data_IF_978733762643
#
_entry.id   IF_978733762643
#
_cell.length_a   1.000
_cell.length_b   1.000
_cell.length_c   1.000
_cell.angle_alpha   90.00
_cell.angle_beta   90.00
_cell.angle_gamma   90.00
#
_symmetry.space_group_name_H-M   'P 1'
#
loop_
_entity.id
_entity.type
_entity.pdbx_description
1 polymer ?
#
# COMPACT_ATOMS: atom_id res chain seq x y z
N UNK A 1 -13.70 14.84 -23.35
CA UNK A 1 -12.65 15.58 -22.65
C UNK A 1 -12.56 15.34 -21.29
N UNK A 2 -11.27 14.86 -20.68
CA UNK A 2 -11.37 14.95 -19.19
C UNK A 2 -10.29 15.94 -18.74
N UNK A 3 -10.29 16.04 -18.00
CA UNK A 3 -9.42 17.53 -17.18
C UNK A 3 -9.26 16.31 -15.68
N UNK A 4 -7.64 16.55 -15.85
CA UNK A 4 -7.46 15.44 -14.14
C UNK A 4 -6.24 16.67 -13.93
N UNK A 5 -6.98 16.97 -12.59
CA UNK A 5 -5.99 18.13 -11.90
C UNK A 5 -5.41 17.50 -10.54
N UNK A 6 -3.75 18.25 -10.50
CA UNK A 6 -3.17 17.26 -8.94
C UNK A 6 -2.99 18.53 -8.44
N UNK A 7 -3.44 18.34 -7.25
CA UNK A 7 -3.79 19.66 -5.73
C UNK A 7 -2.75 18.80 -4.52
N UNK A 8 -1.73 19.39 -4.83
CA UNK A 8 -0.76 19.44 -3.24
C UNK A 8 -0.86 19.89 -2.10
N UNK A 9 -1.90 21.39 -1.77
CA UNK A 9 -2.43 21.89 -0.73
C UNK A 9 -2.98 20.75 -0.01
N UNK A 10 -2.39 21.00 1.46
CA UNK A 10 -3.17 20.33 2.42
C UNK A 10 -5.08 20.69 2.73
N UNK A 11 -4.95 22.29 2.75
CA UNK A 11 -6.28 22.56 3.20
C UNK A 11 -6.92 22.50 1.61
N UNK A 12 -6.97 22.95 0.53
CA UNK A 12 -7.26 22.21 -0.72
C UNK A 12 -8.11 20.86 -0.72
N UNK A 13 -6.94 19.89 -0.19
CA UNK A 13 -7.21 18.34 -0.32
C UNK A 13 -8.84 18.12 0.87
N UNK A 14 -8.76 18.83 1.80
CA UNK A 14 -9.49 18.38 3.36
C UNK A 14 -11.00 18.85 2.76
N UNK A 15 -11.15 20.41 1.74
CA UNK A 15 -11.86 20.82 2.06
C UNK A 15 -12.73 20.33 0.41
N UNK A 16 -12.16 19.81 0.07
CA UNK A 16 -13.05 18.68 -0.95
C UNK A 16 -13.17 17.50 -0.49
N UNK A 17 -12.79 16.89 0.34
CA UNK A 17 -12.96 15.70 0.65
C UNK A 17 -14.20 16.02 1.93
N UNK A 18 -13.98 16.98 2.31
CA UNK A 18 -15.38 17.51 2.93
C UNK A 18 -16.78 17.70 2.43
N UNK A 19 -16.17 18.25 1.12
CA UNK A 19 -17.42 18.81 0.02
C UNK A 19 -18.22 17.25 -0.34
N UNK A 20 -16.96 16.34 -0.66
CA UNK A 20 -17.60 14.87 -0.79
C UNK A 20 -18.05 13.70 0.09
N UNK A 21 -18.58 14.74 1.33
CA UNK A 21 -18.46 13.64 2.28
C UNK A 21 -17.50 12.37 3.14
N UNK A 22 -16.50 12.08 2.39
CA UNK A 22 -14.97 11.63 2.49
C UNK A 22 -14.60 12.01 3.69
N UNK A 23 -14.02 10.47 4.66
CA UNK A 23 -12.94 10.69 5.71
C UNK A 23 -11.98 11.49 5.65
N UNK A 24 -11.47 12.55 6.12
CA UNK A 24 -10.01 13.52 6.23
C UNK A 24 -9.01 12.88 6.70
N UNK A 25 -9.36 11.86 7.62
CA UNK A 25 -8.76 11.49 8.37
C UNK A 25 -7.71 10.03 7.30
N UNK A 26 -6.80 9.54 7.02
CA UNK A 26 -6.18 8.60 6.06
C UNK A 26 -6.65 7.35 6.62
N UNK A 27 -6.86 5.94 5.76
CA UNK A 27 -7.62 5.00 6.14
C UNK A 27 -6.38 4.00 7.06
N UNK A 28 -6.53 3.83 8.30
CA UNK A 28 -5.86 2.78 9.16
C UNK A 28 -4.95 1.89 8.20
N UNK A 29 -3.96 1.73 8.03
CA UNK A 29 -3.53 0.98 6.92
C UNK A 29 -3.19 -0.27 8.28
N UNK A 30 -4.32 -1.10 7.15
CA UNK A 30 -4.22 -2.62 7.90
C UNK A 30 -2.60 -3.20 7.19
N UNK A 31 -2.23 -3.67 7.95
CA UNK A 31 -0.92 -4.68 7.74
C UNK A 31 -1.38 -5.30 6.73
N UNK A 32 -0.03 -5.68 5.53
CA UNK A 32 -0.61 -6.39 4.17
C UNK A 32 -0.97 -7.46 4.88
N UNK A 33 -2.04 -7.91 3.71
CA UNK A 33 -2.90 -9.41 4.01
C UNK A 33 -1.81 -10.41 3.68
N UNK A 34 -1.44 -11.07 4.52
CA UNK A 34 -0.25 -12.39 4.10
C UNK A 34 -1.27 -13.41 2.98
N UNK A 35 -0.20 -14.24 2.69
CA UNK A 35 -0.48 -14.95 1.50
C UNK A 35 -1.63 -15.51 1.61
N UNK A 36 -2.22 -16.23 0.42
CA UNK A 36 -4.12 -16.60 0.92
C UNK A 36 -3.88 -17.63 1.70
N UNK A 37 -5.00 -18.28 2.17
CA UNK A 37 -4.90 -19.65 3.40
C UNK A 37 -4.42 -20.57 2.64
N UNK A 38 -4.71 -20.88 1.62
CA UNK A 38 -4.18 -22.09 0.24
C UNK A 38 -2.48 -22.12 -0.03
N UNK A 39 -1.88 -21.23 0.43
CA UNK A 39 -0.49 -21.28 0.44
C UNK A 39 0.20 -20.67 1.93
N UNK A 40 -0.21 -21.00 2.38
CA UNK A 40 0.14 -20.94 4.02
C UNK A 40 0.37 -22.49 4.12
N UNK A 41 1.81 -22.99 4.70
CA UNK A 41 2.30 -24.23 5.26
C UNK A 41 1.13 -24.77 6.39
N UNK A 42 0.72 -26.28 6.49
CA UNK A 42 0.21 -26.57 7.66
C UNK A 42 0.68 -26.08 9.07
N UNK A 43 0.57 -24.99 9.62
CA UNK A 43 0.91 -24.58 11.37
C UNK A 43 2.08 -25.47 11.89
N UNK A 44 3.54 -25.41 11.30
CA UNK A 44 4.82 -25.66 11.55
C UNK A 44 5.07 -24.07 12.29
N UNK A 45 5.56 -23.91 13.45
CA UNK A 45 6.20 -22.86 13.86
C UNK A 45 7.73 -23.16 13.19
N UNK A 46 7.28 -22.70 12.06
CA UNK A 46 9.26 -22.62 10.84
C UNK A 46 9.03 -21.04 11.38
N UNK A 47 10.14 -20.84 12.34
CA UNK A 47 10.62 -19.61 12.75
C UNK A 47 11.69 -18.90 11.66
N UNK A 48 10.56 -18.43 10.73
CA UNK A 48 10.94 -17.53 9.63
C UNK A 48 12.38 -16.70 10.15
N UNK A 49 13.38 -17.22 9.58
CA UNK A 49 14.77 -15.84 9.79
C UNK A 49 14.36 -15.04 8.92
N UNK A 50 13.56 -13.75 9.39
CA UNK A 50 13.87 -12.77 8.28
C UNK A 50 15.06 -12.21 6.97
N UNK A 51 16.25 -13.20 8.00
CA UNK A 51 17.11 -12.83 6.62
C UNK A 51 17.22 -13.18 5.71
N UNK A 52 16.40 -14.56 5.83
CA UNK A 52 16.45 -16.25 4.74
C UNK A 52 15.67 -15.57 3.64
N UNK A 53 15.30 -14.35 3.19
CA UNK A 53 14.46 -14.07 2.13
C UNK A 53 15.33 -14.30 0.92
N UNK A 54 15.16 -15.45 -0.07
CA UNK A 54 15.56 -15.03 -1.38
C UNK A 54 15.53 -13.93 -2.14
N UNK A 55 16.48 -13.58 -2.65
CA UNK A 55 17.06 -12.12 -3.11
C UNK A 55 15.70 -12.63 -4.62
N UNK A 56 15.25 -11.46 -4.30
CA UNK A 56 13.89 -10.67 -5.48
C UNK A 56 14.44 -11.45 -7.05
N UNK A 57 13.91 -12.13 -7.90
CA UNK A 57 14.08 -12.68 -9.42
C UNK A 57 13.48 -11.12 -9.85
N UNK A 58 12.41 -10.50 -9.14
CA UNK A 58 12.46 -9.07 -9.52
C UNK A 58 13.21 -7.60 -9.54
N UNK A 59 13.67 -7.62 -10.88
CA UNK A 59 14.16 -5.99 -10.79
C UNK A 59 13.42 -4.76 -10.49
N UNK A 60 13.20 -4.08 -9.89
CA UNK A 60 12.44 -2.56 -9.18
C UNK A 60 13.33 -1.64 -10.33
N UNK A 61 12.26 -1.73 -11.47
CA UNK A 61 13.46 -0.18 -12.09
C UNK A 61 12.93 0.93 -11.50
N UNK A 62 14.03 1.85 -10.72
CA UNK A 62 14.70 2.85 -10.03
C UNK A 62 14.41 4.30 -11.23
N UNK A 63 14.45 3.84 -12.56
CA UNK A 63 13.95 5.13 -13.21
C UNK A 63 12.39 5.50 -13.17
N UNK A 64 11.52 4.76 -12.42
CA UNK A 64 10.41 5.34 -11.93
C UNK A 64 10.26 6.07 -10.56
N UNK A 65 9.92 7.41 -10.62
CA UNK A 65 10.41 8.32 -9.84
C UNK A 65 8.70 8.61 -9.46
N UNK A 66 8.69 7.95 -8.45
CA UNK A 66 7.48 8.29 -7.33
C UNK A 66 7.17 9.86 -7.23
#
# INVERSE_FOLDING_TARGET
>A
MRIIAFITDRATVRDFLLALGQPIAPPTIAPARGPPLWQMPPARQREIDPQTQPASEYEFDQRIAW
#
